data_IF_370097921820
#
_entry.id   IF_370097921820
#
_cell.length_a   1.000
_cell.length_b   1.000
_cell.length_c   1.000
_cell.angle_alpha   90.00
_cell.angle_beta   90.00
_cell.angle_gamma   90.00
#
_symmetry.space_group_name_H-M   'P 1'
#
loop_
_entity.id
_entity.type
_entity.pdbx_description
1 polymer ?
#
# COMPACT_ATOMS: atom_id res chain seq x y z
N UNK A 1 -6.99 5.62 -1.79
CA UNK A 1 -5.79 5.18 -1.13
C UNK A 1 -5.89 4.02 -0.64
N UNK A 2 -4.32 3.29 -0.94
CA UNK A 2 -4.59 1.86 -0.86
C UNK A 2 -3.27 1.53 0.67
N UNK A 3 -3.19 0.83 1.76
CA UNK A 3 -2.48 0.60 2.17
C UNK A 3 -2.03 -0.76 1.93
N UNK A 4 -0.98 -1.55 1.76
CA UNK A 4 -0.10 -2.51 1.86
C UNK A 4 0.49 -3.07 3.10
N UNK A 5 0.45 -4.19 3.88
CA UNK A 5 0.69 -4.78 4.59
C UNK A 5 1.23 -5.75 4.39
N UNK A 6 1.93 -6.47 5.30
CA UNK A 6 2.42 -8.24 5.25
C UNK A 6 0.48 -8.80 5.72
N UNK A 7 0.40 -9.99 5.02
CA UNK A 7 -1.13 -10.55 5.34
C UNK A 7 -0.96 -11.22 6.76
N UNK A 8 0.04 -11.20 7.52
CA UNK A 8 0.10 -12.31 8.66
C UNK A 8 0.28 -11.32 9.72
N UNK A 9 1.01 -9.99 9.44
CA UNK A 9 1.10 -8.91 10.01
C UNK A 9 -0.33 -7.86 10.62
N UNK A 10 -1.09 -8.03 9.39
CA UNK A 10 -2.18 -7.10 9.36
C UNK A 10 -1.43 -5.51 9.35
N UNK A 11 -2.68 -4.70 10.45
CA UNK A 11 -2.07 -3.64 10.71
C UNK A 11 -1.07 -3.59 11.96
N UNK A 12 -0.25 -4.36 12.58
CA UNK A 12 0.05 -3.98 13.80
C UNK A 12 1.37 -2.92 13.46
N UNK A 13 1.76 -3.32 12.26
CA UNK A 13 3.18 -2.23 12.14
C UNK A 13 2.78 -0.93 11.39
N UNK A 14 1.48 -0.38 11.50
CA UNK A 14 0.89 0.47 11.00
C UNK A 14 1.09 1.65 11.97
N UNK A 15 1.47 2.77 12.05
CA UNK A 15 1.67 3.80 13.22
C UNK A 15 0.02 4.35 12.83
N UNK A 16 -0.36 4.22 14.69
CA UNK A 16 -1.79 4.98 14.90
C UNK A 16 -2.18 6.29 14.29
N UNK A 17 -0.84 6.77 13.95
CA UNK A 17 -1.19 8.66 13.52
C UNK A 17 -1.67 8.25 12.03
N UNK A 18 -1.31 7.35 11.33
CA UNK A 18 -1.62 7.03 9.94
C UNK A 18 -3.14 5.91 9.75
N UNK A 19 -3.59 5.20 10.43
CA UNK A 19 -4.51 4.66 11.01
C UNK A 19 -5.65 5.54 11.17
N UNK A 20 -5.25 6.49 11.88
CA UNK A 20 -6.12 7.59 12.09
C UNK A 20 -6.48 8.54 10.82
N UNK A 21 -5.76 8.25 10.33
CA UNK A 21 -6.22 9.55 8.78
C UNK A 21 -6.63 8.41 7.84
N UNK A 22 -6.58 7.09 7.57
CA UNK A 22 -6.87 6.17 6.88
C UNK A 22 -8.61 5.85 7.28
N UNK A 23 -8.86 6.50 8.58
CA UNK A 23 -10.21 6.02 8.98
C UNK A 23 -10.07 4.68 9.75
N UNK A 24 -11.71 4.08 9.03
CA UNK A 24 -11.64 2.58 9.01
C UNK A 24 -11.13 1.62 7.69
N UNK A 25 -9.96 0.70 7.90
CA UNK A 25 -9.65 0.19 6.54
C UNK A 25 -10.91 -0.96 6.22
N UNK A 26 -10.76 -1.46 4.60
CA UNK A 26 -11.44 -2.79 4.81
C UNK A 26 -10.99 -3.52 3.89
N UNK A 27 -10.78 -4.61 4.06
CA UNK A 27 -10.21 -5.59 3.53
C UNK A 27 -10.04 -5.15 1.86
N UNK A 28 -9.42 -5.24 1.03
CA UNK A 28 -9.45 -4.82 -0.44
C UNK A 28 -9.41 -6.10 -1.08
N UNK A 29 -8.30 -6.41 -0.95
CA UNK A 29 -7.93 -7.68 -1.54
C UNK A 29 -6.23 -8.29 -0.40
N UNK A 30 -6.33 -9.56 -0.58
CA UNK A 30 -5.03 -10.73 -0.64
C UNK A 30 -4.68 -11.12 -1.23
N UNK A 31 -3.21 -11.06 -1.18
CA UNK A 31 -2.64 -11.77 -2.84
C UNK A 31 -0.95 -11.76 -2.33
N UNK A 32 -0.39 -13.40 -3.02
CA UNK A 32 0.50 -13.39 -2.67
C UNK A 32 1.66 -12.35 -4.06
N UNK A 33 2.26 -11.62 -3.38
CA UNK A 33 2.95 -10.22 -4.12
C UNK A 33 4.30 -10.55 -4.08
N UNK A 34 4.82 -10.75 -5.31
CA UNK A 34 6.03 -10.89 -6.29
C UNK A 34 6.53 -9.77 -6.96
N UNK A 35 7.72 -9.80 -6.89
CA UNK A 35 8.63 -8.56 -7.71
C UNK A 35 7.76 -8.44 -9.10
N UNK A 36 7.97 -9.20 -9.70
CA UNK A 36 7.62 -9.35 -11.13
C UNK A 36 5.51 -8.90 -10.82
N UNK A 37 5.09 -9.08 -10.20
CA UNK A 37 3.88 -8.75 -10.33
C UNK A 37 3.58 -7.67 -10.84
N UNK A 38 2.42 -7.38 -11.98
CA UNK A 38 2.68 -5.28 -12.19
C UNK A 38 1.19 -5.20 -11.32
N UNK A 39 0.76 -4.12 -10.32
CA UNK A 39 0.07 -3.71 -9.74
C UNK A 39 -0.32 -2.31 -10.73
N UNK A 40 -1.93 -2.10 -10.88
CA UNK A 40 -2.08 -1.01 -11.51
C UNK A 40 -1.76 0.51 -11.09
N UNK A 41 -1.31 0.34 -10.22
CA UNK A 41 -1.34 2.18 -9.34
C UNK A 41 0.03 1.91 -8.24
N UNK A 42 1.01 1.18 -8.42
CA UNK A 42 2.31 1.25 -7.55
C UNK A 42 3.46 -0.15 -8.51
N UNK A 43 4.27 0.26 -7.40
CA UNK A 43 5.83 -0.84 -8.16
C UNK A 43 5.44 -1.94 -7.17
N UNK A 44 5.56 -3.21 -7.76
CA UNK A 44 6.02 -4.17 -6.51
C UNK A 44 6.96 -4.25 -5.32
N UNK A 45 8.29 -4.24 -6.23
CA UNK A 45 9.53 -3.81 -5.65
C UNK A 45 9.50 -3.08 -4.93
N UNK A 46 9.14 -1.81 -4.87
CA UNK A 46 8.94 -0.97 -3.79
C UNK A 46 7.46 -1.35 -2.70
N UNK A 47 6.92 -1.56 -2.77
CA UNK A 47 5.76 -2.02 -2.18
C UNK A 47 6.78 -3.16 -0.90
N UNK A 48 7.29 -4.31 -1.92
CA UNK A 48 8.04 -5.37 -0.94
C UNK A 48 9.17 -4.44 0.13
N UNK A 49 10.10 -3.86 -0.93
CA UNK A 49 10.99 -2.94 0.02
C UNK A 49 10.37 -1.93 1.04
N UNK A 50 9.24 -1.44 1.53
CA UNK A 50 8.72 -1.27 2.03
C UNK A 50 8.24 -1.34 3.25
N UNK A 51 7.42 -2.73 2.91
CA UNK A 51 6.71 -3.63 3.94
C UNK A 51 8.27 -4.29 4.63
N UNK A 52 9.14 -4.32 4.03
CA UNK A 52 10.37 -4.97 4.82
C UNK A 52 11.38 -4.21 5.86
N UNK A 53 11.26 -2.76 5.09
CA UNK A 53 11.44 -1.83 6.04
C UNK A 53 10.64 -1.29 7.18
N UNK A 54 9.64 -0.97 7.12
CA UNK A 54 8.64 -0.09 7.33
C UNK A 54 7.75 -0.64 8.02
N UNK A 55 6.85 -1.91 7.67
CA UNK A 55 6.46 -2.89 7.77
C UNK A 55 4.85 -2.74 6.76
N UNK A 56 5.00 -1.58 6.15
CA UNK A 56 3.74 -1.47 5.35
C UNK A 56 3.92 -0.30 3.93
N UNK A 57 3.37 0.02 3.17
CA UNK A 57 3.55 0.61 2.01
C UNK A 57 1.84 1.29 1.80
N UNK A 58 1.68 2.87 1.89
CA UNK A 58 1.32 3.56 1.32
C UNK A 58 1.11 4.21 0.26
N UNK A 59 0.26 3.59 -0.99
CA UNK A 59 -0.18 4.46 -1.90
C UNK A 59 -1.36 5.07 -2.15
N UNK A 60 -0.74 6.60 -2.25
CA UNK A 60 -1.02 7.62 -2.18
C UNK A 60 -1.98 7.75 -3.54
N UNK A 61 -2.97 8.46 -4.04
CA UNK A 61 -3.65 8.13 -5.42
C UNK A 61 -2.52 9.22 -6.13
N UNK A 62 -2.62 8.79 -7.41
CA UNK A 62 -1.41 9.69 -7.96
C UNK A 62 -1.84 10.94 -8.21
N UNK A 63 -1.09 11.99 -8.41
CA UNK A 63 -1.87 13.34 -8.40
C UNK A 63 -2.21 13.61 -9.72
N UNK A 64 -3.97 14.04 -9.84
CA UNK A 64 -4.36 13.95 -11.54
C UNK A 64 -3.50 15.00 -12.20
N UNK A 65 -2.26 14.11 -12.79
CA UNK A 65 -2.26 14.34 -13.87
C UNK A 65 -3.17 14.53 -15.03
N UNK A 66 -4.54 15.22 -15.05
CA UNK A 66 -5.55 14.99 -16.24
C UNK A 66 -4.56 14.97 -17.53
N UNK A 67 -4.64 14.39 -18.46
CA UNK A 67 -4.03 14.64 -19.49
C UNK A 67 -4.28 16.00 -20.23
N UNK A 68 -3.71 16.96 -20.06
CA UNK A 68 -3.42 17.78 -21.31
C UNK A 68 -3.10 17.16 -22.50
N UNK A 69 -3.68 16.77 -23.45
CA UNK A 69 -4.25 18.35 -24.25
C UNK A 69 -4.98 18.45 -24.77
#
# INVERSE_FOLDING_TARGET
MYLYVDARADLEHVPEALLARFGKPVEALSLMLTEDRALARADAGRVLDSIEADGYYLQMPPPQTWGAP
#
